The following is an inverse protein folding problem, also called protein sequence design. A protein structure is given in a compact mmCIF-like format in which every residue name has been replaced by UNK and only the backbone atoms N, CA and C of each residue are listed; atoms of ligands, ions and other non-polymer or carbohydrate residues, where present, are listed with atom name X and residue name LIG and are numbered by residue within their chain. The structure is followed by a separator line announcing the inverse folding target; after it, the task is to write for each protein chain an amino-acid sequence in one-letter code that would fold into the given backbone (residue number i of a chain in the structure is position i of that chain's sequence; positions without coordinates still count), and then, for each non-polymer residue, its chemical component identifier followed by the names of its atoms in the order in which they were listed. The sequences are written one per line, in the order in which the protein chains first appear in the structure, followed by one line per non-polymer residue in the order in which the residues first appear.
data_IF_177193829585
#
_entry.id   IF_177193829585
#
_cell.length_a   1.000
_cell.length_b   1.000
_cell.length_c   1.000
_cell.angle_alpha   90.00
_cell.angle_beta   90.00
_cell.angle_gamma   90.00
#
_symmetry.space_group_name_H-M   'P 1'
#
loop_
_entity.id
_entity.type
_entity.pdbx_description
1 polymer ?
#
# COMPACT_ATOMS: atom_id res chain seq x y z
N UNK A 1 -14.58 -33.32 -11.89
CA UNK A 1 -14.78 -32.40 -10.48
C UNK A 1 -13.28 -31.71 -11.04
N UNK A 2 -13.30 -30.06 -11.56
CA UNK A 2 -12.46 -29.40 -11.87
C UNK A 2 -11.57 -28.50 -10.45
N UNK A 3 -10.46 -29.12 -10.25
CA UNK A 3 -10.18 -28.34 -8.85
C UNK A 3 -10.26 -27.19 -9.52
N UNK A 4 -11.04 -26.19 -8.62
CA UNK A 4 -11.03 -24.73 -8.41
C UNK A 4 -9.83 -24.36 -7.50
N UNK A 5 -8.37 -23.80 -8.64
CA UNK A 5 -6.87 -23.69 -8.09
C UNK A 5 -7.51 -22.04 -7.33
N UNK A 6 -7.85 -22.25 -5.81
CA UNK A 6 -8.39 -21.39 -5.24
C UNK A 6 -6.75 -20.23 -5.31
N UNK A 7 -6.86 -19.36 -5.97
CA UNK A 7 -5.87 -17.94 -6.48
C UNK A 7 -5.54 -17.56 -4.94
N UNK A 8 -4.22 -17.53 -4.12
CA UNK A 8 -3.77 -17.22 -3.03
C UNK A 8 -4.01 -15.50 -3.39
N UNK A 9 -4.91 -15.01 -2.86
CA UNK A 9 -4.94 -13.58 -2.76
C UNK A 9 -3.85 -12.74 -3.49
N UNK A 10 -4.03 -11.79 -4.66
CA UNK A 10 -2.44 -11.40 -4.87
C UNK A 10 -2.93 -9.78 -4.01
N UNK A 11 -1.51 -9.51 -4.29
CA UNK A 11 -1.40 -8.47 -2.78
C UNK A 11 -1.79 -7.44 -3.92
N UNK A 12 -2.95 -6.67 -3.29
CA UNK A 12 -4.01 -5.32 -4.15
C UNK A 12 -3.55 -4.08 -3.36
N UNK A 13 -2.48 -3.12 -4.18
CA UNK A 13 -2.08 -1.66 -3.30
C UNK A 13 -3.05 -0.87 -3.67
N UNK A 14 -4.38 0.11 -3.18
CA UNK A 14 -4.86 0.99 -3.58
C UNK A 14 -4.35 2.11 -2.78
N UNK A 15 -4.34 3.68 -3.50
CA UNK A 15 -3.86 4.45 -2.82
C UNK A 15 -5.38 5.91 -3.46
N UNK A 16 -5.36 6.13 -2.17
CA UNK A 16 -6.49 7.69 -2.38
C UNK A 16 -5.99 8.75 -2.03
N UNK A 17 -6.30 9.75 -3.13
CA UNK A 17 -5.66 11.17 -1.94
C UNK A 17 -6.77 11.37 -1.03
N UNK A 18 -6.73 12.46 0.06
CA UNK A 18 -7.18 12.69 1.26
C UNK A 18 -6.89 13.89 1.57
N UNK A 19 -8.18 14.97 1.47
CA UNK A 19 -8.01 16.24 1.64
C UNK A 19 -8.43 16.90 3.39
N UNK A 20 -7.39 17.10 3.73
CA UNK A 20 -7.68 17.56 5.22
C UNK A 20 -7.97 18.68 6.08
N UNK A 21 -8.72 18.74 6.57
CA UNK A 21 -9.48 20.02 7.33
C UNK A 21 -8.75 21.50 7.26
N UNK A 22 -7.26 21.35 7.22
CA UNK A 22 -6.70 22.40 7.70
C UNK A 22 -6.13 23.08 5.57
N UNK A 23 -6.36 21.72 5.10
CA UNK A 23 -6.26 22.11 3.78
C UNK A 23 -4.93 21.40 2.97
N UNK A 24 -4.04 20.73 3.79
CA UNK A 24 -3.02 19.87 3.35
C UNK A 24 -3.71 18.54 2.39
N UNK A 25 -2.93 18.31 1.60
CA UNK A 25 -3.51 16.77 1.09
C UNK A 25 -2.31 15.50 2.05
N UNK A 26 -3.12 14.72 2.15
CA UNK A 26 -2.26 13.10 2.55
C UNK A 26 -2.96 12.07 1.17
N UNK A 27 -2.20 11.36 1.38
CA UNK A 27 -2.60 9.99 0.77
C UNK A 27 -2.62 8.66 1.67
N UNK A 28 -4.35 8.38 1.69
CA UNK A 28 -4.86 6.96 1.94
C UNK A 28 -4.16 5.83 1.47
N UNK A 29 -3.36 4.82 2.16
CA UNK A 29 -2.86 3.49 1.66
C UNK A 29 -3.73 2.61 2.02
N UNK A 30 -4.35 1.21 1.26
CA UNK A 30 -4.71 0.39 1.76
C UNK A 30 -4.15 -0.80 0.58
N UNK A 31 -3.42 -2.21 1.91
CA UNK A 31 -3.15 -3.21 0.99
C UNK A 31 -3.88 -4.36 1.40
N UNK A 32 -4.64 -4.98 0.57
CA UNK A 32 -5.22 -6.20 0.79
C UNK A 32 -4.50 -7.22 0.10
N UNK A 33 -5.20 -8.38 0.28
CA UNK A 33 -4.55 -9.85 -0.36
C UNK A 33 -3.42 -10.27 0.54
N UNK A 34 -3.03 -10.29 1.31
CA UNK A 34 -1.72 -10.55 2.19
C UNK A 34 -2.14 -11.23 3.36
N UNK A 35 -1.14 -12.45 3.33
CA UNK A 35 -1.41 -13.99 3.73
C UNK A 35 -1.18 -13.87 5.90
N UNK A 36 -0.27 -12.28 5.86
CA UNK A 36 -0.04 -12.73 6.98
C UNK A 36 0.00 -11.25 7.72
N UNK A 37 -0.12 -10.72 8.77
CA UNK A 37 0.22 -8.98 9.58
C UNK A 37 1.94 -8.95 9.42
N UNK A 38 2.99 -9.97 9.44
CA UNK A 38 4.36 -9.21 9.11
C UNK A 38 4.29 -9.15 7.82
N UNK A 39 3.57 -9.63 6.69
CA UNK A 39 3.38 -9.09 5.27
C UNK A 39 3.00 -7.63 5.11
N UNK A 40 1.96 -7.32 5.72
CA UNK A 40 1.50 -6.04 5.73
C UNK A 40 1.94 -5.21 6.49
N UNK A 41 2.95 -5.11 8.05
CA UNK A 41 4.05 -4.27 8.43
C UNK A 41 5.16 -4.65 7.62
N UNK A 42 6.00 -5.48 6.91
CA UNK A 42 6.81 -5.26 5.96
C UNK A 42 6.24 -4.20 4.50
N UNK A 43 4.83 -4.38 4.01
CA UNK A 43 4.67 -3.69 2.87
C UNK A 43 4.54 -2.10 3.15
N UNK A 44 3.92 -1.84 4.53
CA UNK A 44 3.87 -0.61 5.23
C UNK A 44 4.99 -0.13 5.49
N UNK A 45 5.75 -0.54 5.86
CA UNK A 45 7.36 0.05 6.37
C UNK A 45 8.29 0.26 4.94
N UNK A 46 7.74 -0.42 3.77
CA UNK A 46 8.75 -0.36 2.76
C UNK A 46 8.23 0.75 2.37
N UNK A 47 6.73 1.42 1.75
CA UNK A 47 6.00 2.17 1.54
C UNK A 47 6.39 3.72 2.15
N UNK A 48 6.46 3.59 3.63
CA UNK A 48 6.93 4.49 4.61
C UNK A 48 8.05 5.14 3.90
N UNK A 49 9.10 4.38 3.42
CA UNK A 49 10.84 4.45 3.39
C UNK A 49 10.82 4.91 1.60
N UNK A 50 9.36 4.91 1.13
CA UNK A 50 9.56 5.02 -0.61
C UNK A 50 8.72 6.47 -0.17
N UNK A 51 7.40 6.71 0.59
CA UNK A 51 7.23 8.06 0.54
C UNK A 51 7.92 9.07 1.35
N UNK A 52 8.93 8.68 2.77
CA UNK A 52 9.11 9.90 3.29
C UNK A 52 10.84 9.33 3.05
N UNK A 53 11.14 8.88 2.18
CA UNK A 53 12.87 8.54 1.64
C UNK A 53 12.85 10.12 1.21
N UNK A 54 14.02 10.76 0.72
CA UNK A 54 14.88 11.99 -0.07
C UNK A 54 14.12 12.26 -1.12
N UNK A 55 13.47 13.46 -1.24
CA UNK A 55 12.61 14.35 -2.32
C UNK A 55 13.88 13.16 -3.60
N UNK A 56 12.87 13.17 -4.67
CA UNK A 56 13.35 12.91 -5.72
C UNK A 56 13.79 14.50 -6.15
N UNK A 57 15.32 14.75 -5.90
CA UNK A 57 15.73 15.93 -6.71
C UNK A 57 15.42 15.76 -8.53
N UNK A 58 15.14 15.98 -8.84
CA UNK A 58 14.28 16.68 -10.30
C UNK A 58 15.85 17.23 -11.06
N UNK A 59 16.70 16.95 -11.45
CA UNK A 59 17.76 17.92 -11.92
C UNK A 59 17.02 17.61 -13.44
#
# INVERSE_FOLDING_TARGET
MSTLHQQAPMPTFSMQPVKYEDGSWGVSVQVTGLTSEQQAEAAMQHMQKLFCGAPISEN
#
